data_IF_513526731729
#
_entry.id   IF_513526731729
#
_cell.length_a   1.000
_cell.length_b   1.000
_cell.length_c   1.000
_cell.angle_alpha   90.00
_cell.angle_beta   90.00
_cell.angle_gamma   90.00
#
_symmetry.space_group_name_H-M   'P 1'
#
loop_
_entity.id
_entity.type
_entity.pdbx_description
1 polymer ?
#
# COMPACT_ATOMS: atom_id res chain seq x y z
N UNK A 1 -27.05 -22.32 -45.40
CA UNK A 1 -25.58 -21.72 -44.75
C UNK A 1 -26.18 -20.51 -44.09
N UNK A 2 -25.58 -20.34 -42.78
CA UNK A 2 -25.82 -19.07 -42.28
C UNK A 2 -24.08 -18.27 -42.38
N UNK A 3 -24.80 -17.43 -43.54
CA UNK A 3 -23.44 -16.39 -43.88
C UNK A 3 -23.17 -15.67 -42.14
N UNK A 4 -21.69 -15.85 -41.67
CA UNK A 4 -21.33 -15.35 -40.71
C UNK A 4 -20.78 -14.32 -41.35
N UNK A 5 -21.15 -13.03 -41.23
CA UNK A 5 -20.12 -12.18 -42.26
C UNK A 5 -19.30 -11.74 -41.12
N UNK A 6 -19.01 -11.77 -40.16
CA UNK A 6 -17.90 -11.06 -39.22
C UNK A 6 -16.51 -12.35 -39.48
N UNK A 7 -17.09 -13.60 -38.82
CA UNK A 7 -16.38 -14.68 -39.36
C UNK A 7 -15.04 -14.65 -40.68
N UNK A 8 -16.04 -14.09 -41.81
CA UNK A 8 -15.52 -13.92 -43.06
C UNK A 8 -14.94 -13.00 -43.18
N UNK A 9 -15.05 -11.60 -42.88
CA UNK A 9 -14.44 -10.38 -42.25
C UNK A 9 -13.10 -10.81 -41.56
N UNK A 10 -13.03 -11.76 -40.36
CA UNK A 10 -12.01 -12.03 -39.61
C UNK A 10 -10.74 -12.69 -40.30
N UNK A 11 -11.16 -13.33 -41.23
CA UNK A 11 -10.37 -14.44 -41.69
C UNK A 11 -9.65 -13.66 -42.81
N UNK A 12 -10.53 -12.30 -43.41
CA UNK A 12 -9.69 -11.65 -44.58
C UNK A 12 -8.66 -10.81 -43.77
N UNK A 13 -9.06 -9.88 -42.79
CA UNK A 13 -7.98 -9.58 -41.99
C UNK A 13 -6.66 -10.10 -42.00
N UNK A 14 -7.27 -11.30 -41.04
CA UNK A 14 -6.11 -12.06 -40.72
C UNK A 14 -5.12 -12.93 -41.43
N UNK A 15 -5.31 -13.24 -42.86
CA UNK A 15 -4.61 -13.92 -44.07
C UNK A 15 -4.67 -13.02 -44.97
N UNK A 16 -4.95 -12.01 -45.35
CA UNK A 16 -5.30 -11.54 -46.92
C UNK A 16 -4.91 -9.83 -47.07
N UNK A 17 -4.93 -9.43 -45.75
CA UNK A 17 -4.72 -7.89 -45.13
C UNK A 17 -3.21 -7.65 -44.96
N UNK A 18 -2.10 -7.40 -46.07
CA UNK A 18 -0.71 -6.95 -45.47
C UNK A 18 -0.72 -5.23 -45.66
N UNK A 19 -0.11 -5.10 -44.91
CA UNK A 19 0.10 -3.41 -44.97
C UNK A 19 1.98 -2.82 -44.63
N UNK A 20 1.88 -2.46 -45.60
CA UNK A 20 3.60 -1.86 -45.34
C UNK A 20 3.45 -0.10 -45.42
N UNK A 21 3.90 0.52 -44.68
CA UNK A 21 3.99 2.38 -44.17
C UNK A 21 5.44 2.41 -44.32
N UNK A 22 5.89 3.04 -44.19
CA UNK A 22 7.25 3.89 -44.15
C UNK A 22 6.88 4.77 -42.37
N UNK A 23 5.81 5.02 -42.09
CA UNK A 23 5.34 5.74 -41.14
C UNK A 23 4.68 4.56 -39.90
N UNK A 24 5.35 3.85 -39.48
CA UNK A 24 4.98 3.05 -38.06
C UNK A 24 3.86 3.34 -37.31
N UNK A 25 3.02 4.83 -37.20
CA UNK A 25 2.11 5.21 -36.81
C UNK A 25 0.95 4.94 -36.96
N UNK A 26 1.19 5.47 -38.95
CA UNK A 26 0.02 4.99 -39.29
C UNK A 26 -0.63 3.28 -40.13
N UNK A 27 0.54 2.60 -39.25
CA UNK A 27 0.40 1.17 -39.64
C UNK A 27 -0.66 0.78 -38.23
N UNK A 28 -0.27 1.37 -37.07
CA UNK A 28 -1.30 0.98 -35.83
C UNK A 28 -2.14 1.27 -35.74
N UNK A 29 -2.57 3.00 -36.35
CA UNK A 29 -3.90 3.92 -36.61
C UNK A 29 -4.52 2.51 -37.83
N UNK A 30 -4.18 1.68 -38.72
CA UNK A 30 -4.68 1.11 -39.65
C UNK A 30 -5.35 -0.57 -38.79
N UNK A 31 -4.17 -1.12 -38.44
CA UNK A 31 -4.83 -1.76 -37.20
C UNK A 31 -5.69 -1.57 -36.53
N UNK A 32 -6.16 -0.34 -35.82
CA UNK A 32 -6.73 -0.35 -34.31
C UNK A 32 -8.32 0.17 -35.22
N UNK A 33 -8.19 0.85 -36.34
CA UNK A 33 -9.44 0.95 -37.72
C UNK A 33 -9.62 -0.86 -37.79
N UNK A 34 -9.06 -1.53 -38.16
CA UNK A 34 -9.42 -2.81 -38.76
C UNK A 34 -10.23 -3.84 -37.47
N UNK A 35 -9.43 -3.69 -36.27
CA UNK A 35 -9.90 -3.94 -35.69
C UNK A 35 -11.09 -3.41 -34.21
N UNK A 36 -11.14 -2.28 -34.53
CA UNK A 36 -12.87 -1.44 -34.06
C UNK A 36 -14.03 -2.50 -35.42
N UNK A 37 -13.84 -2.10 -36.34
CA UNK A 37 -14.35 -2.66 -38.20
C UNK A 37 -15.07 -4.08 -37.40
N UNK A 38 -14.00 -4.72 -36.92
CA UNK A 38 -14.55 -6.23 -36.17
C UNK A 38 -15.51 -6.30 -35.06
N UNK A 39 -14.91 -5.12 -34.15
CA UNK A 39 -15.82 -4.83 -32.97
C UNK A 39 -17.07 -4.40 -33.13
N UNK A 40 -17.07 -3.71 -33.90
CA UNK A 40 -19.17 -3.18 -34.35
C UNK A 40 -19.14 -4.53 -35.09
N UNK A 41 -18.86 -5.24 -35.64
CA UNK A 41 -19.93 -6.51 -36.48
C UNK A 41 -20.42 -6.94 -35.53
N UNK A 42 -19.15 -7.75 -34.78
CA UNK A 42 -19.38 -8.60 -33.46
C UNK A 42 -20.40 -8.35 -32.70
N UNK A 43 -21.30 -7.05 -32.13
CA UNK A 43 -22.57 -6.99 -31.42
C UNK A 43 -22.25 -7.69 -30.22
N UNK A 44 -20.93 -6.03 -29.47
CA UNK A 44 -21.71 -6.49 -27.66
C UNK A 44 -22.99 -5.75 -27.33
N UNK A 45 -23.63 -6.24 -26.76
CA UNK A 45 -25.06 -5.65 -26.29
C UNK A 45 -24.46 -5.40 -24.85
N UNK A 46 -24.37 -4.38 -24.46
CA UNK A 46 -24.06 -3.57 -23.15
C UNK A 46 -24.91 -2.79 -22.64
N UNK A 47 -25.44 -3.43 -21.46
CA UNK A 47 -26.55 -2.41 -20.80
C UNK A 47 -26.10 -1.34 -20.31
N UNK A 48 -26.72 0.18 -21.19
CA UNK A 48 -26.02 1.38 -20.89
C UNK A 48 -25.76 1.34 -19.86
N UNK A 49 -26.56 1.38 -18.87
CA UNK A 49 -26.67 1.34 -17.14
C UNK A 49 -25.12 1.17 -16.56
N UNK A 50 -24.47 0.35 -16.97
CA UNK A 50 -23.10 -0.61 -16.85
C UNK A 50 -21.98 0.85 -17.04
N UNK A 51 -21.80 1.22 -17.73
CA UNK A 51 -21.17 2.67 -18.64
C UNK A 51 -20.82 3.27 -17.60
N UNK A 52 -20.38 3.42 -16.66
CA UNK A 52 -20.36 4.71 -15.55
C UNK A 52 -18.82 5.13 -15.80
N UNK A 53 -18.87 6.52 -15.82
CA UNK A 53 -17.66 7.71 -16.26
C UNK A 53 -16.07 7.12 -15.35
N UNK A 54 -16.38 6.01 -14.45
CA UNK A 54 -15.32 5.54 -13.62
C UNK A 54 -14.72 4.47 -14.26
N UNK A 55 -15.30 3.42 -14.95
CA UNK A 55 -14.82 2.12 -15.64
C UNK A 55 -14.30 2.04 -17.19
N UNK A 56 -13.38 2.55 -17.93
CA UNK A 56 -13.37 2.43 -18.83
C UNK A 56 -12.58 0.74 -19.63
N UNK A 57 -12.62 -0.27 -18.72
CA UNK A 57 -12.95 -1.64 -19.02
C UNK A 57 -13.42 -2.53 -19.10
N UNK A 58 -14.01 -3.19 -20.58
CA UNK A 58 -15.52 -3.86 -20.54
C UNK A 58 -14.91 -5.47 -20.28
N UNK A 59 -13.82 -6.11 -20.06
CA UNK A 59 -13.37 -7.41 -19.65
C UNK A 59 -13.82 -7.57 -18.02
N UNK A 60 -14.08 -8.42 -17.60
CA UNK A 60 -14.25 -9.05 -16.76
C UNK A 60 -15.01 -8.02 -15.27
N UNK A 61 -16.34 -7.88 -16.08
CA UNK A 61 -17.65 -6.89 -15.61
C UNK A 61 -18.17 -7.83 -14.75
N UNK A 62 -18.11 -9.22 -15.03
CA UNK A 62 -19.12 -10.44 -14.31
C UNK A 62 -18.10 -10.78 -13.09
N UNK A 63 -16.71 -10.89 -13.58
CA UNK A 63 -16.04 -11.32 -12.27
C UNK A 63 -16.29 -10.35 -11.47
N UNK A 64 -16.25 -8.62 -11.79
CA UNK A 64 -16.48 -7.54 -10.65
C UNK A 64 -17.80 -7.35 -9.93
N UNK A 65 -18.94 -7.58 -10.70
CA UNK A 65 -19.61 -7.88 -9.96
C UNK A 65 -19.84 -8.88 -9.00
N UNK A 66 -19.56 -10.22 -9.20
CA UNK A 66 -19.54 -11.19 -8.47
C UNK A 66 -18.60 -10.46 -6.91
N UNK A 67 -17.51 -10.01 -7.33
CA UNK A 67 -16.61 -9.78 -6.26
C UNK A 67 -17.47 -8.78 -5.39
N UNK A 68 -18.03 -7.78 -5.88
CA UNK A 68 -18.75 -6.64 -5.21
C UNK A 68 -19.83 -7.16 -4.29
N UNK A 69 -20.84 -7.91 -5.63
CA UNK A 69 -21.81 -8.65 -4.64
C UNK A 69 -21.43 -9.57 -3.58
N UNK A 70 -20.80 -9.92 -3.15
CA UNK A 70 -20.09 -11.15 -2.41
C UNK A 70 -19.39 -10.63 -1.08
N UNK A 71 -18.53 -9.40 -1.11
CA UNK A 71 -17.81 -9.18 -0.35
C UNK A 71 -18.40 -7.71 0.22
N UNK A 72 -17.61 -7.63 1.33
CA UNK A 72 -18.21 -6.28 2.50
C UNK A 72 -16.96 -5.58 2.05
N UNK A 73 -17.08 -3.97 1.63
CA UNK A 73 -16.02 -3.17 1.79
C UNK A 73 -15.39 -2.81 2.53
N UNK A 74 -14.01 -3.22 2.48
CA UNK A 74 -13.32 -3.09 3.69
C UNK A 74 -13.19 -2.08 5.05
N UNK A 75 -13.94 -0.54 4.41
CA UNK A 75 -14.04 0.52 5.47
C UNK A 75 -15.52 0.07 6.10
N UNK A 76 -15.99 -1.19 5.80
CA UNK A 76 -17.67 -1.68 6.47
C UNK A 76 -16.83 -2.50 7.76
N UNK A 77 -15.85 -3.08 7.49
CA UNK A 77 -14.98 -3.65 8.47
C UNK A 77 -14.46 -3.18 9.73
N UNK A 78 -14.45 -3.98 10.83
CA UNK A 78 -13.89 -3.38 12.29
C UNK A 78 -12.41 -3.20 12.10
N UNK A 79 -11.96 -2.45 10.83
CA UNK A 79 -10.33 -1.61 10.61
C UNK A 79 -10.41 -0.42 11.02
N UNK A 80 -9.37 -0.07 11.02
CA UNK A 80 -8.99 1.04 10.82
C UNK A 80 -7.85 1.53 9.84
N UNK A 81 -8.35 2.87 8.73
CA UNK A 81 -7.44 2.31 7.64
C UNK A 81 -6.31 4.22 7.74
N UNK A 82 -5.12 4.32 8.34
CA UNK A 82 -4.33 5.43 8.36
C UNK A 82 -3.04 5.38 7.48
N UNK A 83 -2.14 6.18 7.23
CA UNK A 83 -1.34 6.61 6.43
C UNK A 83 0.07 7.12 7.93
N UNK A 84 1.44 6.63 7.40
CA UNK A 84 2.03 6.92 8.04
C UNK A 84 2.84 8.65 8.37
N UNK A 85 3.83 9.30 9.00
CA UNK A 85 4.37 10.40 9.13
C UNK A 85 4.91 10.69 8.14
N UNK A 86 4.59 12.06 7.95
CA UNK A 86 4.68 13.21 7.47
C UNK A 86 6.17 13.68 8.10
N UNK A 87 7.31 13.68 8.00
CA UNK A 87 8.19 14.61 8.83
C UNK A 87 8.72 15.97 8.28
N UNK A 88 8.55 16.06 7.04
CA UNK A 88 8.72 17.30 6.22
C UNK A 88 10.15 17.73 5.97
N UNK A 89 11.02 16.69 6.22
CA UNK A 89 12.68 16.67 5.90
C UNK A 89 13.32 15.95 6.57
N UNK A 90 13.22 14.26 5.82
CA UNK A 90 13.65 13.00 6.25
C UNK A 90 15.06 13.25 6.79
N UNK A 91 16.02 14.00 5.92
CA UNK A 91 17.33 13.98 6.53
C UNK A 91 17.56 14.52 7.59
N UNK A 92 16.68 15.08 8.72
CA UNK A 92 16.88 15.01 10.67
C UNK A 92 16.17 14.70 11.06
N UNK A 93 15.07 14.26 10.18
CA UNK A 93 14.24 13.23 11.34
C UNK A 93 14.52 11.23 11.33
N UNK A 94 14.89 11.32 10.15
CA UNK A 94 15.05 9.93 9.96
C UNK A 94 17.15 9.56 10.17
N UNK A 95 16.82 8.77 10.86
CA UNK A 95 18.29 8.68 11.28
C UNK A 95 19.22 7.46 11.38
N UNK A 96 20.09 6.91 11.15
CA UNK A 96 21.55 5.66 11.18
C UNK A 96 21.38 5.25 12.59
N UNK A 97 21.53 4.00 12.80
CA UNK A 97 22.34 3.87 14.40
C UNK A 97 23.52 4.41 14.77
N UNK A 98 24.24 4.83 13.71
CA UNK A 98 26.22 5.95 13.94
C UNK A 98 25.11 7.03 14.58
N UNK A 99 24.19 7.52 14.10
CA UNK A 99 23.67 8.82 14.57
C UNK A 99 22.85 8.77 16.01
N UNK A 100 21.82 7.79 15.87
CA UNK A 100 20.91 7.84 17.27
C UNK A 100 22.15 7.40 18.17
N UNK A 101 23.61 6.40 18.70
CA UNK A 101 23.96 6.04 19.15
C UNK A 101 24.72 7.62 19.40
N UNK A 102 25.17 8.92 18.94
CA UNK A 102 25.69 9.94 19.20
C UNK A 102 24.83 10.80 19.44
N UNK A 103 23.63 10.71 19.16
CA UNK A 103 22.54 11.62 20.29
C UNK A 103 22.73 11.15 21.80
N UNK A 104 22.34 9.87 21.43
CA UNK A 104 22.65 9.44 23.01
C UNK A 104 23.51 9.33 24.05
N UNK A 105 24.95 9.38 23.24
CA UNK A 105 25.88 9.69 24.06
C UNK A 105 26.11 10.90 24.24
N UNK A 106 26.00 11.92 23.79
CA UNK A 106 25.81 13.03 24.04
C UNK A 106 25.00 13.79 25.29
N UNK A 107 23.67 12.93 25.67
CA UNK A 107 23.13 13.09 26.65
C UNK A 107 23.15 13.36 28.33
N UNK A 108 23.09 14.06 28.80
CA UNK A 108 23.93 14.40 30.07
C UNK A 108 23.82 13.81 31.31
N UNK A 109 22.70 12.93 31.31
CA UNK A 109 22.13 11.90 32.56
C UNK A 109 21.51 10.69 31.71
N UNK A 110 21.44 9.98 32.50
CA UNK A 110 20.66 8.89 32.22
C UNK A 110 19.29 8.84 32.18
N UNK A 111 18.82 9.49 32.78
CA UNK A 111 17.22 10.23 32.54
C UNK A 111 17.32 10.96 31.49
N UNK A 112 17.98 11.51 30.85
CA UNK A 112 17.85 12.35 29.37
C UNK A 112 18.12 11.13 28.50
N UNK A 113 18.71 10.27 28.40
CA UNK A 113 19.47 9.03 27.56
C UNK A 113 17.99 8.45 27.28
N UNK A 114 17.64 8.35 28.66
CA UNK A 114 15.95 6.77 28.70
C UNK A 114 15.09 7.49 27.92
N UNK A 115 14.38 9.29 28.30
CA UNK A 115 13.90 9.67 27.78
C UNK A 115 14.09 10.29 26.46
N UNK A 116 15.08 10.43 25.71
CA UNK A 116 15.27 10.33 24.12
C UNK A 116 15.24 8.99 23.63
N UNK A 117 15.57 7.93 23.99
CA UNK A 117 15.34 6.96 23.50
C UNK A 117 13.73 6.55 23.23
N UNK A 118 13.09 6.50 24.29
CA UNK A 118 11.80 6.63 24.30
C UNK A 118 11.27 7.27 22.79
N UNK A 119 11.64 8.03 22.37
CA UNK A 119 10.89 8.98 21.60
C UNK A 119 11.56 9.01 19.76
N UNK A 120 12.83 7.59 20.00
CA UNK A 120 13.20 7.36 18.67
C UNK A 120 13.19 6.04 18.15
N UNK A 121 12.29 5.96 17.73
CA UNK A 121 11.35 4.71 16.99
C UNK A 121 11.66 4.02 15.61
N UNK A 122 11.76 3.07 15.63
CA UNK A 122 12.37 1.88 14.63
C UNK A 122 11.00 2.81 13.24
N UNK A 123 11.79 3.11 12.07
CA UNK A 123 11.27 3.48 11.26
C UNK A 123 10.93 2.13 9.64
N UNK A 124 9.85 2.49 8.95
CA UNK A 124 9.89 1.93 7.23
C UNK A 124 9.92 2.89 6.55
N UNK A 125 10.24 2.50 5.49
CA UNK A 125 9.96 3.08 4.26
C UNK A 125 9.47 2.50 3.28
N UNK A 126 8.73 2.88 2.46
CA UNK A 126 8.11 2.61 1.20
C UNK A 126 8.91 1.17 1.11
N UNK A 127 10.24 1.11 -0.01
CA UNK A 127 10.96 0.45 -0.75
C UNK A 127 11.27 -1.17 0.64
N UNK A 128 11.14 -1.03 1.97
CA UNK A 128 10.96 -1.72 3.16
C UNK A 128 10.40 -2.80 3.19
N UNK A 129 8.88 -2.39 2.34
CA UNK A 129 7.53 -3.45 2.19
C UNK A 129 7.68 -4.09 1.40
N UNK A 130 7.39 -5.60 1.40
CA UNK A 130 7.57 -6.33 0.31
C UNK A 130 6.18 -7.37 0.86
N UNK A 131 6.24 -8.20 -0.30
CA UNK A 131 4.82 -9.01 -0.59
C UNK A 131 4.74 -10.29 1.14
N UNK A 132 4.04 -9.81 1.63
CA UNK A 132 4.05 -10.83 3.24
C UNK A 132 4.81 -10.18 4.50
N UNK A 133 6.06 -9.75 3.98
CA UNK A 133 7.06 -9.40 5.02
C UNK A 133 7.47 -7.83 5.06
N UNK A 134 8.64 -7.54 5.40
CA UNK A 134 9.19 -6.12 5.94
C UNK A 134 10.55 -6.94 6.29
N UNK A 135 11.31 -5.63 5.47
CA UNK A 135 13.25 -5.67 5.57
C UNK A 135 13.44 -4.41 6.65
N UNK A 136 13.26 -4.45 7.75
CA UNK A 136 13.98 -3.34 8.46
C UNK A 136 15.41 -2.43 8.43
N UNK A 137 15.73 -1.10 7.42
CA UNK A 137 16.82 -0.93 7.13
C UNK A 137 18.02 -0.75 8.27
N UNK A 138 17.13 -0.98 9.64
CA UNK A 138 18.25 0.21 10.60
C UNK A 138 18.56 1.54 11.05
N UNK A 139 16.78 1.91 10.09
CA UNK A 139 16.49 3.18 10.56
C UNK A 139 15.88 3.83 11.41
N UNK A 140 15.75 4.96 12.11
CA UNK A 140 15.04 5.72 13.25
C UNK A 140 14.23 6.69 12.41
N UNK A 141 12.81 6.95 13.61
CA UNK A 141 12.37 8.59 13.56
C UNK A 141 12.77 8.78 14.47
N UNK A 142 12.76 9.67 14.87
CA UNK A 142 12.75 11.25 15.56
C UNK A 142 11.50 11.30 15.69
N UNK A 143 10.75 10.58 17.00
CA UNK A 143 9.23 11.36 16.96
C UNK A 143 8.72 12.19 17.75
N UNK A 144 8.78 13.17 17.17
CA UNK A 144 8.43 14.98 17.91
C UNK A 144 7.46 15.19 17.36
N UNK A 145 5.93 14.97 18.26
CA UNK A 145 4.79 16.09 17.99
C UNK A 145 4.87 17.36 18.22
N UNK A 146 3.66 18.26 18.03
CA UNK A 146 3.43 19.40 17.77
C UNK A 146 3.74 19.58 19.58
N UNK A 147 4.00 20.87 19.79
CA UNK A 147 4.38 21.49 20.61
C UNK A 147 5.42 20.72 21.87
N UNK A 148 5.94 19.71 21.42
CA UNK A 148 6.93 18.92 21.86
C UNK A 148 7.40 19.48 22.79
N UNK A 149 7.91 19.16 24.22
CA UNK A 149 7.78 18.39 25.01
C UNK A 149 6.42 18.27 25.63
N UNK A 150 5.35 19.51 25.54
CA UNK A 150 4.21 20.07 25.79
C UNK A 150 3.22 19.90 25.21
N UNK A 151 3.22 18.76 24.25
CA UNK A 151 1.90 18.15 23.33
C UNK A 151 0.64 17.96 24.05
N UNK A 152 0.94 17.21 24.94
CA UNK A 152 -0.40 17.27 25.96
C UNK A 152 -1.04 18.41 26.45
N UNK A 153 -0.73 19.61 26.19
CA UNK A 153 -1.42 20.87 26.70
C UNK A 153 -2.47 21.81 25.30
N UNK A 154 -3.23 21.25 25.65
CA UNK A 154 -4.26 21.46 24.11
C UNK A 154 -4.94 23.15 24.46
N UNK A 155 -4.29 23.92 25.02
CA UNK A 155 -4.38 25.42 25.24
C UNK A 155 -3.62 26.10 24.14
N UNK A 156 -2.40 25.23 23.48
CA UNK A 156 -1.19 25.82 23.05
C UNK A 156 -1.78 26.04 22.04
N UNK A 157 -1.92 26.74 21.21
CA UNK A 157 -2.04 26.92 19.72
C UNK A 157 -0.56 28.01 19.10
N UNK A 158 -0.54 27.17 17.82
CA UNK A 158 0.93 27.94 16.93
C UNK A 158 2.06 27.77 17.48
N UNK A 159 3.28 28.30 17.08
CA UNK A 159 4.67 28.16 18.16
C UNK A 159 4.71 28.97 19.44
N UNK A 160 4.83 27.79 20.36
CA UNK A 160 5.28 27.96 21.47
C UNK A 160 6.46 28.28 21.76
N UNK A 161 6.96 29.35 21.93
CA UNK A 161 8.95 30.00 22.45
C UNK A 161 8.47 29.05 24.08
N UNK A 162 8.01 28.60 25.17
CA UNK A 162 7.87 27.98 25.85
C UNK A 162 8.21 26.11 26.35
N UNK A 163 7.44 25.74 24.73
CA UNK A 163 7.63 24.33 24.11
C UNK A 163 8.82 24.73 23.69
N UNK A 164 10.06 25.43 23.04
CA UNK A 164 11.43 25.11 22.54
C UNK A 164 12.15 25.68 23.77
N UNK A 165 11.85 26.72 24.99
CA UNK A 165 12.53 26.12 25.80
C UNK A 165 12.72 25.24 26.36
N UNK A 166 11.41 24.34 27.01
CA UNK A 166 11.57 22.93 27.75
C UNK A 166 12.17 22.23 26.74
N UNK A 167 11.98 22.16 25.22
CA UNK A 167 12.58 21.09 24.75
C UNK A 167 14.25 21.22 25.09
N UNK A 168 14.84 22.70 24.77
CA UNK A 168 16.30 22.73 24.96
C UNK A 168 16.82 22.65 26.60
N UNK A 169 16.17 22.91 27.04
CA UNK A 169 16.19 22.10 28.65
C UNK A 169 16.31 20.81 29.41
N UNK A 170 15.48 20.13 28.36
CA UNK A 170 14.90 18.70 28.97
C UNK A 170 15.90 17.86 27.84
N UNK A 171 16.03 18.32 26.24
CA UNK A 171 16.60 17.31 25.50
C UNK A 171 17.89 18.23 25.11
N UNK A 172 18.89 18.31 25.80
CA UNK A 172 20.16 19.29 25.52
C UNK A 172 20.08 18.63 23.90
N UNK A 173 20.45 17.11 23.80
CA UNK A 173 21.49 16.45 22.66
C UNK A 173 20.87 16.70 21.92
N UNK A 174 19.36 16.09 21.82
CA UNK A 174 18.48 16.03 20.58
C UNK A 174 17.71 17.58 20.22
N UNK A 175 18.33 18.05 21.10
CA UNK A 175 17.66 20.03 20.60
C UNK A 175 18.98 20.22 19.59
N UNK A 176 20.35 20.07 20.21
CA UNK A 176 21.41 20.50 19.48
C UNK A 176 22.07 19.88 18.26
N UNK A 177 21.61 18.61 18.29
CA UNK A 177 21.31 18.33 17.09
C UNK A 177 20.53 18.25 15.83
N UNK A 178 19.03 18.59 15.95
CA UNK A 178 18.06 19.51 15.26
C UNK A 178 18.47 20.70 14.94
N UNK A 179 19.23 21.08 15.54
CA UNK A 179 19.34 22.85 15.72
C UNK A 179 20.40 22.63 14.59
N UNK A 180 21.28 21.87 13.96
CA UNK A 180 22.32 22.12 12.48
C UNK A 180 21.22 22.00 11.25
N UNK A 181 19.96 21.45 11.30
CA UNK A 181 18.80 21.88 10.45
C UNK A 181 18.13 23.07 10.51
N UNK A 182 18.36 23.79 11.63
CA UNK A 182 16.97 24.62 12.00
C UNK A 182 17.03 26.00 10.71
N UNK A 183 17.79 25.90 10.23
CA UNK A 183 17.27 26.79 8.53
C UNK A 183 16.56 26.21 7.52
N UNK A 184 17.44 25.02 7.72
CA UNK A 184 15.84 23.94 6.49
C UNK A 184 14.93 23.88 7.05
N UNK A 185 14.44 23.49 8.76
CA UNK A 185 13.58 23.27 9.27
C UNK A 185 12.58 24.17 9.35
N UNK A 186 13.37 25.19 9.31
CA UNK A 186 12.15 26.94 9.62
C UNK A 186 11.18 27.07 8.12
N UNK A 187 12.34 26.75 7.65
CA UNK A 187 11.42 27.21 5.90
C UNK A 187 9.94 26.05 5.37
N UNK A 188 9.95 24.88 6.00
CA UNK A 188 8.80 24.31 5.87
C UNK A 188 7.75 24.40 6.04
N UNK A 189 7.66 25.81 7.11
CA UNK A 189 6.27 25.39 7.50
C UNK A 189 5.30 26.62 7.03
N UNK A 190 5.43 27.57 6.34
CA UNK A 190 4.47 28.60 5.55
C UNK A 190 4.18 28.27 4.30
N UNK A 191 4.46 27.08 3.61
CA UNK A 191 4.04 26.71 2.29
C UNK A 191 2.89 26.34 2.00
N UNK A 192 2.67 25.25 2.90
CA UNK A 192 1.16 24.06 2.36
C UNK A 192 0.58 23.58 3.61
N UNK A 193 0.35 24.18 4.61
CA UNK A 193 -0.86 24.70 6.11
C UNK A 193 -1.31 25.38 6.44
N UNK A 194 -0.87 27.14 6.25
CA UNK A 194 -1.41 27.92 6.76
C UNK A 194 -1.13 28.19 8.54
N UNK A 195 -0.55 27.12 8.87
CA UNK A 195 -0.11 26.75 11.01
C UNK A 195 1.11 26.52 10.56
N UNK A 196 1.56 27.74 11.81
CA UNK A 196 3.03 27.12 12.10
C UNK A 196 3.39 26.62 12.91
N UNK A 197 3.96 25.59 13.39
CA UNK A 197 3.95 24.67 14.68
C UNK A 197 5.75 25.30 14.89
N UNK A 198 6.37 24.69 15.87
CA UNK A 198 7.71 24.89 16.64
C UNK A 198 8.73 23.81 15.21
N UNK A 199 9.73 24.68 15.20
CA UNK A 199 10.78 24.33 13.92
C UNK A 199 11.23 23.02 13.92
N UNK A 200 11.34 22.25 14.80
CA UNK A 200 12.06 21.62 15.40
C UNK A 200 11.00 19.68 15.48
N UNK A 201 9.66 20.18 14.99
CA UNK A 201 9.03 18.96 15.25
C UNK A 201 8.76 18.33 13.87
N UNK A 202 7.43 17.03 13.52
CA UNK A 202 7.37 16.57 12.62
C UNK A 202 5.81 17.27 12.02
N UNK A 203 6.29 17.49 10.70
CA UNK A 203 5.01 18.12 9.63
C UNK A 203 3.58 17.62 10.17
N UNK A 204 3.54 16.48 10.58
CA UNK A 204 2.29 15.40 10.49
C UNK A 204 2.91 14.24 10.93
N UNK A 205 2.41 14.58 12.24
CA UNK A 205 2.60 13.32 13.53
C UNK A 205 1.42 12.05 13.82
N UNK A 206 0.43 12.51 12.84
CA UNK A 206 -0.91 11.89 13.04
C UNK A 206 -1.61 11.73 14.87
N UNK A 207 -1.46 13.09 14.95
CA UNK A 207 -2.04 13.36 16.21
C UNK A 207 -3.41 12.39 16.53
N UNK A 208 -4.46 12.08 15.32
CA UNK A 208 -5.68 11.63 16.24
C UNK A 208 -5.37 9.98 16.29
N UNK A 209 -4.16 9.27 15.79
CA UNK A 209 -4.44 7.77 15.61
C UNK A 209 -3.28 7.49 16.10
N UNK A 210 -1.76 8.23 16.70
CA UNK A 210 -0.74 7.94 17.05
C UNK A 210 -0.32 6.64 17.24
N UNK A 211 -1.49 6.10 18.41
CA UNK A 211 -1.60 4.49 19.38
C UNK A 211 -1.97 3.47 18.13
N UNK A 212 -2.11 3.83 16.77
CA UNK A 212 -2.19 2.82 16.01
C UNK A 212 -1.18 2.37 15.48
N UNK A 213 0.35 3.14 15.15
CA UNK A 213 1.53 2.43 15.07
C UNK A 213 2.14 1.74 15.84
N UNK A 214 1.55 1.50 17.85
CA UNK A 214 1.81 0.30 18.37
C UNK A 214 1.26 -1.12 18.38
N UNK A 215 -0.23 -0.89 17.52
CA UNK A 215 -1.04 -2.00 17.39
C UNK A 215 -0.27 -3.33 16.72
N UNK A 216 -0.77 -4.73 16.51
CA UNK A 216 -0.34 -4.94 15.09
C UNK A 216 -1.04 -4.31 13.33
N UNK A 217 -0.36 -4.66 12.41
CA UNK A 217 -1.07 -3.87 11.28
C UNK A 217 -0.48 -4.60 10.12
N UNK A 218 -1.61 -4.68 9.42
CA UNK A 218 -1.08 -5.15 7.86
C UNK A 218 -0.86 -3.50 7.15
N UNK A 219 0.65 -2.87 6.58
CA UNK A 219 0.80 -2.59 5.66
C UNK A 219 1.20 -2.75 4.18
N UNK A 220 0.97 -1.51 3.65
CA UNK A 220 1.40 -1.24 1.77
C UNK A 220 1.64 -0.63 1.82
N UNK A 221 2.05 -0.09 0.29
CA UNK A 221 2.94 1.12 -0.58
C UNK A 221 2.40 0.67 -1.50
N UNK A 222 1.93 1.68 -2.38
CA UNK A 222 1.76 1.37 -4.03
C UNK A 222 2.64 1.93 -4.64
N UNK A 223 3.89 0.91 -4.60
CA UNK A 223 5.18 0.98 -5.71
C UNK A 223 5.11 -0.19 -6.97
N UNK A 224 6.13 -0.01 -7.81
CA UNK A 224 6.22 -0.67 -8.71
C UNK A 224 4.73 -1.73 -9.66
N UNK A 225 3.78 -0.43 -9.56
CA UNK A 225 2.72 -1.52 -10.41
C UNK A 225 1.99 -2.49 -10.19
N UNK A 226 2.05 -2.30 -8.83
CA UNK A 226 1.29 -3.33 -7.58
C UNK A 226 1.34 -3.23 -6.42
N UNK A 227 0.24 -3.67 -5.92
CA UNK A 227 -0.08 -3.21 -3.90
C UNK A 227 0.94 -4.06 -3.62
N UNK A 228 1.56 -4.02 -2.79
CA UNK A 228 2.55 -5.06 -2.05
C UNK A 228 1.97 -4.96 -0.37
N UNK A 229 1.27 -6.00 0.19
CA UNK A 229 1.15 -6.06 1.75
C UNK A 229 1.81 -6.88 2.76
N UNK A 230 1.98 -6.18 3.66
CA UNK A 230 2.91 -7.12 4.35
C UNK A 230 2.52 -6.95 5.82
N UNK A 231 2.54 -8.05 6.85
CA UNK A 231 1.96 -7.92 8.22
C UNK A 231 3.34 -7.39 9.31
N UNK A 232 2.98 -6.32 10.14
CA UNK A 232 3.81 -6.37 10.96
C UNK A 232 3.40 -6.70 12.69
N UNK A 233 3.84 -7.57 13.13
CA UNK A 233 3.48 -7.96 14.76
C UNK A 233 4.70 -6.80 15.62
N UNK A 234 5.10 -5.96 15.14
CA UNK A 234 6.29 -5.01 16.12
C UNK A 234 5.28 -3.67 15.98
N UNK A 235 5.98 -2.95 17.07
CA UNK A 235 6.21 -1.17 17.19
C UNK A 235 7.19 -1.03 16.22
N UNK A 236 6.46 -0.37 14.95
CA UNK A 236 7.57 0.63 13.68
C UNK A 236 6.70 1.34 13.19
N UNK A 237 7.25 2.65 13.41
CA UNK A 237 6.35 4.14 12.85
C UNK A 237 6.86 3.47 11.46
N UNK A 238 5.65 4.50 10.76
CA UNK A 238 5.92 4.34 9.20
C UNK A 238 5.86 6.09 8.49
N UNK A 239 6.88 5.74 7.32
CA UNK A 239 6.61 7.26 6.48
C UNK A 239 5.40 7.68 5.91
N UNK A 240 4.82 8.53 5.72
CA UNK A 240 3.69 8.89 4.81
C UNK A 240 3.24 8.44 3.35
N UNK A 241 5.02 7.28 3.31
CA UNK A 241 4.18 6.78 1.90
C UNK A 241 4.09 5.37 2.05
N UNK A 242 3.01 4.86 3.20
CA UNK A 242 3.13 3.84 3.63
C UNK A 242 1.72 4.27 4.40
N UNK A 243 0.94 2.81 4.00
CA UNK A 243 -0.67 2.95 4.83
C UNK A 243 -0.90 1.80 5.60
N UNK A 244 -1.71 1.55 6.38
CA UNK A 244 -1.64 0.55 7.55
C UNK A 244 -2.90 0.23 7.59
N UNK A 245 -3.49 -0.94 7.89
CA UNK A 245 -4.85 -1.38 8.29
C UNK A 245 -4.33 -2.01 10.07
N UNK A 246 -5.48 -1.83 10.48
CA UNK A 246 -5.07 -2.25 11.96
C UNK A 246 -6.64 -3.09 12.77
N UNK A 247 -6.83 -3.34 13.47
CA UNK A 247 -7.55 -3.63 14.27
C UNK A 247 -8.61 -2.71 14.62
N UNK A 248 -9.80 -2.39 14.89
CA UNK A 248 -10.54 -1.19 15.49
C UNK A 248 -10.70 -1.76 16.95
N UNK A 249 -10.46 -2.92 17.41
CA UNK A 249 -10.57 -3.92 18.84
C UNK A 249 -9.51 -4.46 18.89
N UNK A 250 -8.70 -5.14 20.12
CA UNK A 250 -8.04 -5.74 20.66
C UNK A 250 -8.45 -7.02 20.46
N UNK A 251 -8.11 -8.03 19.88
CA UNK A 251 -8.63 -9.87 20.02
C UNK A 251 -8.97 -9.85 18.90
N UNK A 252 -9.21 -9.12 17.53
CA UNK A 252 -9.63 -9.12 16.31
C UNK A 252 -8.68 -10.50 15.57
N UNK A 253 -8.53 -11.31 15.01
CA UNK A 253 -7.65 -12.44 14.66
C UNK A 253 -7.84 -12.42 13.09
N UNK A 254 -8.53 -11.33 12.89
CA UNK A 254 -8.92 -11.35 10.99
C UNK A 254 -7.45 -11.14 10.38
N UNK A 255 -7.04 -9.95 10.95
CA UNK A 255 -6.03 -9.25 10.20
C UNK A 255 -5.15 -11.06 9.12
N UNK A 256 -4.42 -11.47 9.56
CA UNK A 256 -3.92 -12.32 8.53
C UNK A 256 -5.02 -12.99 7.65
N UNK A 257 -6.11 -13.46 7.91
CA UNK A 257 -7.51 -13.63 6.60
C UNK A 257 -7.34 -12.78 5.76
N UNK A 258 -7.33 -11.34 6.22
CA UNK A 258 -7.57 -10.31 5.67
C UNK A 258 -5.69 -10.30 4.36
N UNK A 259 -4.88 -10.40 5.41
CA UNK A 259 -3.21 -10.81 4.63
C UNK A 259 -3.29 -11.43 3.54
N UNK A 260 -4.11 -13.07 3.51
CA UNK A 260 -4.36 -13.98 2.07
C UNK A 260 -4.80 -13.41 1.71
N UNK A 261 -6.24 -12.65 1.44
CA UNK A 261 -7.30 -12.25 0.36
C UNK A 261 -6.59 -10.66 -0.27
N UNK A 262 -5.68 -9.99 0.23
CA UNK A 262 -5.35 -8.83 -0.33
C UNK A 262 -4.16 -9.25 -0.88
N UNK A 263 -3.43 -10.24 -0.97
CA UNK A 263 -2.10 -10.86 -1.42
C UNK A 263 -2.41 -11.95 -2.45
N UNK A 264 -3.72 -12.23 -2.76
CA UNK A 264 -4.58 -13.41 -3.91
C UNK A 264 -3.94 -12.41 -4.86
N UNK A 265 -4.41 -13.07 -6.11
CA UNK A 265 -4.26 -13.04 -7.36
C UNK A 265 -5.66 -12.25 -7.85
N UNK A 266 -6.76 -12.83 -7.32
CA UNK A 266 -7.81 -11.90 -7.33
C UNK A 266 -8.28 -10.43 -7.65
N UNK A 267 -8.03 -10.23 -5.90
CA UNK A 267 -7.96 -9.12 -5.51
C UNK A 267 -7.08 -8.00 -6.11
N UNK A 268 -5.75 -8.40 -6.51
CA UNK A 268 -4.45 -8.01 -7.36
C UNK A 268 -5.24 -7.86 -8.61
N UNK A 269 -6.14 -8.16 -9.50
CA UNK A 269 -6.36 -8.04 -9.95
C UNK A 269 -7.89 -7.19 -10.90
N UNK A 270 -8.56 -6.93 -9.41
CA UNK A 270 -9.57 -6.48 -9.25
C UNK A 270 -9.16 -5.02 -8.75
N UNK A 271 -7.63 -4.81 -8.17
CA UNK A 271 -7.40 -3.25 -7.69
C UNK A 271 -6.64 -2.98 -9.18
N UNK A 272 -5.97 -3.74 -10.40
CA UNK A 272 -5.89 -3.20 -11.45
C UNK A 272 -6.65 -2.85 -12.64
N UNK A 273 -7.92 -3.33 -12.24
CA UNK A 273 -9.27 -2.90 -13.29
C UNK A 273 -9.55 -1.50 -12.56
N UNK A 274 -9.52 -1.42 -11.60
CA UNK A 274 -9.98 0.12 -10.61
C UNK A 274 -8.83 0.87 -10.66
N UNK A 275 -7.75 0.89 -11.21
CA UNK A 275 -6.22 2.00 -11.62
C UNK A 275 -6.01 2.02 -12.73
N UNK A 276 -5.85 3.81 -13.07
CA UNK A 276 -5.00 3.76 -13.95
C UNK A 276 -3.35 3.84 -13.69
N UNK A 277 -2.65 2.61 -13.04
CA UNK A 277 -1.71 1.96 -12.91
C UNK A 277 -0.75 2.04 -14.58
N UNK A 278 -0.52 3.29 -14.47
CA UNK A 278 0.17 4.03 -15.97
C UNK A 278 1.02 5.17 -15.50
N UNK A 279 2.75 3.63 -15.62
CA UNK A 279 4.12 4.05 -15.81
C UNK A 279 4.74 3.96 -14.46
N UNK A 280 5.62 2.75 -14.61
CA UNK A 280 6.43 3.16 -13.11
C UNK A 280 7.16 4.63 -12.61
N UNK A 281 7.33 4.77 -11.51
CA UNK A 281 7.24 5.54 -10.51
C UNK A 281 6.39 6.62 -10.31
N UNK A 282 4.92 6.34 -10.70
CA UNK A 282 4.19 7.20 -9.96
C UNK A 282 3.28 6.71 -9.39
N UNK A 283 3.23 7.84 -7.92
CA UNK A 283 2.25 7.16 -7.12
C UNK A 283 0.75 6.83 -7.22
N UNK A 284 0.24 5.88 -7.12
CA UNK A 284 -1.06 5.76 -7.22
C UNK A 284 -2.00 6.62 -6.70
N UNK A 285 -2.59 7.70 -7.31
CA UNK A 285 -3.90 8.60 -6.83
C UNK A 285 -5.04 8.02 -5.87
N UNK A 286 -5.39 7.93 -5.06
CA UNK A 286 -6.24 7.15 -4.30
C UNK A 286 -6.47 5.75 -3.55
N UNK A 287 -4.87 5.81 -3.22
CA UNK A 287 -4.09 3.99 -2.37
C UNK A 287 -5.16 3.70 -1.48
N UNK A 288 -5.59 4.92 -0.77
CA UNK A 288 -6.63 4.62 0.83
C UNK A 288 -7.72 4.47 0.22
N UNK A 289 -8.44 5.07 -0.39
CA UNK A 289 -9.55 5.48 -0.93
C UNK A 289 -10.03 4.01 -1.90
N UNK A 290 -9.26 3.37 -2.41
CA UNK A 290 -8.91 2.15 -3.19
C UNK A 290 -9.55 1.18 -2.18
N UNK A 291 -8.15 1.15 -1.58
CA UNK A 291 -8.53 0.00 -0.38
C UNK A 291 -9.23 -0.39 0.27
N UNK A 292 -10.15 1.04 0.46
CA UNK A 292 -11.24 1.03 1.74
C UNK A 292 -11.91 0.21 1.18
N UNK A 293 -12.67 0.62 -0.06
CA UNK A 293 -13.63 -0.25 -0.85
C UNK A 293 -13.26 -0.95 -1.23
N UNK A 294 -12.35 -2.00 -0.98
CA UNK A 294 -11.91 -3.29 -1.68
C UNK A 294 -13.22 -4.54 -0.69
N UNK A 295 -14.01 -5.04 -1.63
CA UNK A 295 -14.94 -5.81 -1.01
C UNK A 295 -14.15 -7.21 -0.78
N UNK A 296 -14.45 -7.61 0.41
CA UNK A 296 -13.89 -8.69 1.22
C UNK A 296 -14.82 -9.69 1.79
N UNK A 297 -15.36 -10.96 1.59
CA UNK A 297 -16.03 -11.73 2.31
C UNK A 297 -16.12 -11.75 3.50
N UNK A 298 -16.96 -11.36 4.44
CA UNK A 298 -17.07 -11.58 6.07
C UNK A 298 -17.76 -13.08 6.32
N UNK A 299 -16.80 -14.07 6.86
CA UNK A 299 -16.58 -15.32 6.96
C UNK A 299 -16.69 -15.98 8.62
N UNK A 300 -17.05 -16.82 8.39
CA UNK A 300 -16.83 -17.11 10.00
C UNK A 300 -15.72 -17.85 10.27
N UNK A 301 -14.79 -17.17 11.63
CA UNK A 301 -13.89 -17.57 11.81
C UNK A 301 -13.03 -19.30 11.59
N UNK A 302 -14.19 -20.45 12.14
CA UNK A 302 -13.84 -21.35 11.39
C UNK A 302 -13.57 -21.82 9.78
N UNK A 303 -14.03 -20.96 9.44
CA UNK A 303 -13.78 -21.00 7.81
C UNK A 303 -12.58 -20.01 7.30
N UNK A 304 -12.52 -19.07 8.16
CA UNK A 304 -10.85 -18.61 8.10
C UNK A 304 -9.47 -19.40 8.31
N UNK A 305 -9.83 -20.10 9.45
CA UNK A 305 -8.66 -20.55 9.88
C UNK A 305 -7.96 -21.62 8.35
N UNK A 306 -8.31 -22.27 7.29
CA UNK A 306 -7.41 -22.83 6.42
C UNK A 306 -6.46 -21.69 5.76
N UNK A 307 -6.87 -20.58 5.33
CA UNK A 307 -6.47 -19.51 4.98
C UNK A 307 -5.12 -18.62 5.88
N UNK A 308 -5.61 -18.40 7.26
CA UNK A 308 -5.09 -18.14 8.20
C UNK A 308 -3.67 -18.85 8.39
N UNK A 309 -3.67 -20.24 8.40
CA UNK A 309 -2.54 -21.00 8.39
C UNK A 309 -1.37 -21.20 7.15
N UNK A 310 -2.29 -20.84 6.33
CA UNK A 310 -1.08 -20.55 5.04
C UNK A 310 -0.62 -19.51 5.41
N UNK A 311 -1.02 -18.48 5.56
CA UNK A 311 -0.15 -17.13 6.23
C UNK A 311 0.98 -17.63 6.66
N UNK A 312 0.45 -18.03 8.15
CA UNK A 312 1.04 -18.15 9.56
C UNK A 312 2.65 -19.22 8.72
N UNK A 313 2.28 -20.32 7.62
CA UNK A 313 3.24 -20.82 7.12
C UNK A 313 4.31 -20.14 6.39
N UNK A 314 4.15 -18.69 5.34
CA UNK A 314 4.30 -17.62 4.92
C UNK A 314 5.16 -16.94 5.88
N UNK A 315 4.33 -16.53 6.75
CA UNK A 315 5.55 -15.34 7.59
C UNK A 315 6.49 -16.35 8.48
N UNK A 316 6.58 -17.59 8.36
CA UNK A 316 7.42 -18.50 9.22
C UNK A 316 8.73 -18.51 7.94
N UNK A 317 8.35 -18.15 6.73
CA UNK A 317 9.58 -18.70 5.99
C UNK A 317 9.78 -17.10 5.97
N UNK A 318 9.50 -16.16 5.47
CA UNK A 318 9.22 -14.98 4.64
C UNK A 318 10.03 -13.97 6.65
N UNK A 319 10.06 -14.56 7.53
CA UNK A 319 10.72 -13.59 8.57
C UNK A 319 12.05 -14.29 9.06
N UNK A 320 12.59 -14.55 8.08
CA UNK A 320 14.17 -15.05 8.00
C UNK A 320 15.03 -14.30 7.60
N UNK A 321 16.22 -14.11 7.96
CA UNK A 321 16.79 -13.35 7.61
C UNK A 321 17.60 -13.75 6.41
N UNK A 322 17.68 -15.02 5.81
CA UNK A 322 18.04 -15.43 4.89
C UNK A 322 17.00 -15.86 3.47
N UNK A 323 16.06 -15.20 3.32
CA UNK A 323 14.68 -15.90 3.22
C UNK A 323 14.88 -15.21 1.45
N UNK A 324 15.61 -13.81 1.18
CA UNK A 324 15.75 -13.31 -0.15
C UNK A 324 16.85 -14.10 -0.90
N UNK A 325 17.47 -14.69 0.06
CA UNK A 325 18.38 -15.48 -0.66
C UNK A 325 18.62 -16.99 -0.71
N UNK A 326 17.73 -17.51 -0.38
CA UNK A 326 16.89 -18.90 -0.46
C UNK A 326 15.51 -19.20 -1.47
N UNK A 327 15.93 -19.69 -2.36
CA UNK A 327 14.99 -19.91 -3.82
C UNK A 327 13.99 -21.12 -2.87
N UNK A 328 14.48 -22.41 -2.53
CA UNK A 328 13.72 -22.85 -2.22
C UNK A 328 12.91 -23.00 -1.23
N UNK A 329 12.79 -21.78 -0.03
CA UNK A 329 11.82 -20.99 0.94
C UNK A 329 10.96 -19.98 0.24
N UNK A 330 11.87 -19.34 -1.61
CA UNK A 330 10.97 -18.32 -2.02
C UNK A 330 9.81 -19.36 -3.08
N UNK A 331 10.42 -20.68 -3.46
CA UNK A 331 9.53 -21.59 -4.12
C UNK A 331 7.93 -21.96 -3.01
N UNK A 332 8.37 -22.42 -1.72
CA UNK A 332 7.27 -22.92 -0.68
C UNK A 332 6.33 -21.52 -0.42
N UNK A 333 6.88 -20.58 -0.14
CA UNK A 333 6.06 -19.36 -0.23
C UNK A 333 5.09 -19.07 -1.40
N UNK A 334 5.60 -19.17 -2.75
CA UNK A 334 5.03 -19.49 -4.10
C UNK A 334 3.85 -20.75 -3.99
N UNK A 335 4.15 -21.88 -3.50
CA UNK A 335 3.40 -23.20 -3.38
C UNK A 335 2.35 -22.94 -2.46
N UNK A 336 2.14 -22.04 -1.14
CA UNK A 336 1.64 -21.71 -0.58
C UNK A 336 0.63 -20.36 -1.04
N UNK A 337 1.22 -19.32 -1.28
CA UNK A 337 0.43 -18.51 -2.73
C UNK A 337 -0.64 -19.19 -3.53
N UNK A 338 -0.33 -20.07 -4.27
CA UNK A 338 -1.67 -21.12 -5.07
C UNK A 338 -2.21 -21.63 -4.26
N UNK A 339 -1.82 -22.26 -3.20
CA UNK A 339 -2.99 -22.35 -2.34
C UNK A 339 -4.15 -21.63 -2.12
N UNK A 340 -3.49 -20.30 -1.15
CA UNK A 340 -4.32 -18.96 -1.24
C UNK A 340 -5.66 -18.88 -1.64
N UNK A 341 -4.89 -18.15 -3.23
CA UNK A 341 -5.23 -18.21 -4.94
C UNK A 341 -6.44 -18.89 -4.92
N UNK A 342 -6.51 -20.71 -4.88
CA UNK A 342 -7.43 -21.29 -5.10
C UNK A 342 -8.57 -21.46 -3.53
N UNK A 343 -7.91 -20.65 -2.88
CA UNK A 343 -9.46 -20.74 -1.77
C UNK A 343 -10.21 -19.63 -1.85
N UNK A 344 -9.15 -18.32 -2.21
CA UNK A 344 -9.81 -17.47 -2.31
C UNK A 344 -11.28 -17.56 -3.50
N UNK A 345 -10.61 -17.68 -4.82
CA UNK A 345 -11.57 -18.12 -5.66
C UNK A 345 -12.90 -18.77 -5.34
N UNK A 346 -12.62 -19.56 -4.43
CA UNK A 346 -13.52 -20.18 -3.72
C UNK A 346 -14.93 -19.55 -2.88
N UNK A 347 -14.01 -18.74 -2.43
CA UNK A 347 -14.76 -17.40 -1.54
C UNK A 347 -15.89 -16.73 -2.63
N UNK A 348 -15.52 -16.60 -3.86
CA UNK A 348 -15.97 -15.60 -4.48
C UNK A 348 -16.66 -16.33 -5.73
N UNK A 349 -17.06 -18.14 -5.69
CA UNK A 349 -18.14 -18.62 -6.16
C UNK A 349 -17.59 -18.85 -7.77
N UNK A 350 -15.88 -18.42 -7.49
CA UNK A 350 -15.72 -18.57 -9.24
C UNK A 350 -15.46 -19.64 -9.72
N UNK A 351 -15.67 -19.99 -11.45
CA UNK A 351 -15.82 -20.84 -12.06
C UNK A 351 -14.25 -21.19 -13.07
N UNK A 352 -14.17 -22.20 -13.79
CA UNK A 352 -12.79 -22.62 -13.92
C UNK A 352 -12.13 -21.64 -15.24
N UNK A 353 -13.21 -20.83 -16.03
CA UNK A 353 -13.14 -20.54 -17.06
C UNK A 353 -13.06 -19.03 -16.16
N UNK A 354 -13.55 -18.81 -15.34
CA UNK A 354 -12.82 -17.45 -14.58
C UNK A 354 -11.91 -17.39 -14.39
N UNK A 355 -11.48 -18.02 -13.65
CA UNK A 355 -10.23 -18.45 -12.84
C UNK A 355 -9.11 -18.80 -14.52
N UNK A 356 -9.16 -19.10 -15.00
CA UNK A 356 -8.61 -19.09 -16.39
C UNK A 356 -8.41 -17.76 -16.98
N UNK A 357 -9.28 -17.19 -16.90
CA UNK A 357 -9.30 -15.38 -17.59
C UNK A 357 -8.38 -14.63 -16.35
N UNK A 358 -8.78 -15.04 -15.21
CA UNK A 358 -7.33 -14.07 -14.26
C UNK A 358 -6.14 -14.26 -14.26
N UNK A 359 -6.04 -15.65 -14.53
CA UNK A 359 -4.35 -16.70 -14.18
C UNK A 359 -3.54 -16.06 -16.13
N UNK A 360 -4.66 -15.80 -16.86
CA UNK A 360 -3.72 -15.74 -17.97
C UNK A 360 -3.72 -14.05 -18.47
N UNK A 361 -4.26 -13.29 -17.55
CA UNK A 361 -3.40 -11.80 -17.59
C UNK A 361 -2.29 -11.42 -16.89
N UNK A 362 -2.34 -12.37 -16.12
CA UNK A 362 -1.23 -11.99 -14.70
C UNK A 362 0.21 -12.50 -15.49
N UNK A 363 0.07 -13.58 -16.20
CA UNK A 363 1.07 -13.97 -16.98
C UNK A 363 1.95 -12.97 -17.96
N UNK A 364 0.80 -12.71 -18.60
CA UNK A 364 1.14 -11.30 -20.14
C UNK A 364 2.02 -10.05 -19.66
N UNK A 365 1.78 -9.97 -17.87
CA UNK A 365 2.23 -8.48 -17.67
C UNK A 365 3.70 -8.87 -16.83
N UNK A 366 4.32 -10.02 -17.00
CA UNK A 366 5.71 -10.56 -16.82
C UNK A 366 6.31 -10.56 -18.35
#
# INVERSE_FOLDING_TARGET
DNFNLYQLKKEAIENSIYGVDIDIGAVEIAKLRLWLSLVVDKGFEFQQEKLLSEVWTFEDLDIKEKIEKIGTPLKDWDVNINYGIKTGFNEAFIIDEKTRQKILNNCKTEEEKKRTEAIIKPVLRGRDIKRYYYKWAGLYLIYIPWHFPLHKDKKINGVSMKAEYKFKKIYPSLYNYLFLYKDRLSKRNKAETNIRYEWYVLQRYASDYYDEFEKEKIVWTPVDSEYKFAYLPIEAYLLNSIFMITPKYEGNKFLKYLLAVLNSKLIRQYITLGTNLSREGVYAYGSKEKIEKLPIPKIPEEKQKPLIELVDKILELTNREDYEYRPDLQEKVQQYSKQIDQLVYKLYNLTDEEIKRIERKLKNDK
#
